data_IF_271105303924
#
_entry.id   IF_271105303924
#
_cell.length_a   1.000
_cell.length_b   1.000
_cell.length_c   1.000
_cell.angle_alpha   90.00
_cell.angle_beta   90.00
_cell.angle_gamma   90.00
#
_symmetry.space_group_name_H-M   'P 1'
#
loop_
_entity.id
_entity.type
_entity.pdbx_description
1 polymer ?
#
# COMPACT_ATOMS: atom_id res chain seq x y z
N UNK A 1 -5.47 26.61 23.94
CA UNK A 1 -5.68 27.02 22.50
C UNK A 1 -4.75 27.13 21.44
N UNK A 2 -4.56 26.12 20.74
CA UNK A 2 -3.67 26.29 19.56
C UNK A 2 -3.86 27.10 18.42
N UNK A 3 -2.82 28.29 18.24
CA UNK A 3 -3.38 29.34 17.21
C UNK A 3 -3.04 28.45 15.94
N UNK A 4 -4.53 29.16 15.31
CA UNK A 4 -4.59 28.71 13.74
C UNK A 4 -3.97 29.38 13.08
N UNK A 5 -2.98 28.71 12.33
CA UNK A 5 -2.20 29.14 10.72
C UNK A 5 -2.56 29.46 9.72
N UNK A 6 -3.71 28.52 9.32
CA UNK A 6 -4.84 29.03 8.14
C UNK A 6 -6.23 28.69 8.83
N UNK A 7 -7.25 29.54 8.54
CA UNK A 7 -8.65 29.29 9.21
C UNK A 7 -9.40 30.00 7.90
N UNK A 8 -10.16 29.23 7.38
CA UNK A 8 -11.53 29.56 6.60
C UNK A 8 -12.83 30.14 7.65
N UNK A 9 -12.86 31.85 6.59
CA UNK A 9 -13.92 32.03 7.30
C UNK A 9 -15.23 31.51 6.57
N UNK A 10 -16.63 31.19 7.25
CA UNK A 10 -17.64 31.13 6.43
C UNK A 10 -19.09 31.64 7.03
N UNK A 11 -19.68 32.62 6.54
CA UNK A 11 -20.88 33.10 6.90
C UNK A 11 -21.88 31.77 7.29
N UNK A 12 -22.01 30.76 6.05
CA UNK A 12 -22.95 29.60 5.66
C UNK A 12 -22.34 28.57 7.31
N UNK A 13 -23.07 28.78 8.45
CA UNK A 13 -22.64 27.63 9.62
C UNK A 13 -22.62 25.83 8.85
N UNK A 14 -23.09 25.64 7.23
CA UNK A 14 -23.25 24.27 6.93
C UNK A 14 -21.57 24.35 5.62
N UNK A 15 -21.35 25.29 5.77
CA UNK A 15 -19.84 25.21 4.29
C UNK A 15 -18.30 24.63 5.79
N UNK A 16 -18.14 23.74 4.60
CA UNK A 16 -17.32 22.98 5.49
C UNK A 16 -16.25 23.86 5.31
N UNK A 17 -15.63 24.34 6.49
CA UNK A 17 -14.31 25.41 6.06
C UNK A 17 -13.39 24.19 6.80
N UNK A 18 -11.76 24.44 6.23
CA UNK A 18 -10.52 24.36 6.83
C UNK A 18 -9.73 24.89 7.51
N UNK A 19 -9.45 24.42 8.68
CA UNK A 19 -8.45 24.75 9.65
C UNK A 19 -7.30 23.72 9.80
N UNK A 20 -5.85 24.25 10.28
CA UNK A 20 -4.46 24.52 10.52
C UNK A 20 -4.30 24.72 10.99
N UNK A 21 -3.87 24.09 11.91
CA UNK A 21 -3.18 24.26 13.67
C UNK A 21 -1.79 23.61 13.63
N UNK A 22 -1.33 23.87 14.95
CA UNK A 22 0.19 23.03 14.91
C UNK A 22 -0.29 21.68 15.65
N UNK A 23 -1.64 21.36 15.88
CA UNK A 23 -1.39 19.44 16.37
C UNK A 23 -2.55 18.79 15.25
N UNK A 24 -3.01 19.69 14.05
CA UNK A 24 -4.28 18.89 13.43
C UNK A 24 -4.80 20.02 12.21
N UNK A 25 -5.14 19.01 11.37
CA UNK A 25 -6.40 19.26 10.15
C UNK A 25 -7.34 19.47 9.89
N UNK A 26 -7.79 20.73 10.55
CA UNK A 26 -9.74 20.07 11.11
C UNK A 26 -10.26 20.51 9.47
N UNK A 27 -11.56 19.47 8.80
CA UNK A 27 -12.27 20.18 7.61
C UNK A 27 -13.71 19.52 7.73
N UNK A 28 -14.53 20.19 8.23
CA UNK A 28 -15.77 20.15 7.92
C UNK A 28 -16.01 19.11 9.34
N UNK A 29 -15.53 19.07 10.22
CA UNK A 29 -15.91 18.43 11.85
C UNK A 29 -15.09 17.37 11.83
N UNK A 30 -14.07 17.28 10.73
CA UNK A 30 -13.44 15.38 10.82
C UNK A 30 -11.85 16.23 11.18
N UNK A 31 -11.64 15.71 12.16
CA UNK A 31 -9.82 16.29 12.64
C UNK A 31 -9.06 14.91 11.89
N UNK A 32 -7.90 15.25 12.00
CA UNK A 32 -7.34 14.80 11.55
C UNK A 32 -5.60 15.01 12.39
N UNK A 33 -5.23 14.44 13.40
CA UNK A 33 -3.68 14.68 13.94
C UNK A 33 -2.86 14.57 12.59
N UNK A 34 -1.66 15.87 12.96
CA UNK A 34 -0.65 15.53 12.13
C UNK A 34 0.34 14.44 12.21
N UNK A 35 0.28 14.17 13.04
CA UNK A 35 0.83 12.51 12.90
C UNK A 35 0.06 11.51 12.32
N UNK A 36 -0.89 11.90 11.30
CA UNK A 36 -1.02 10.95 10.48
C UNK A 36 -1.17 11.39 9.13
N UNK A 37 -0.53 12.74 9.18
CA UNK A 37 0.28 13.08 7.94
C UNK A 37 1.69 12.92 7.33
N UNK A 38 2.14 12.68 6.42
CA UNK A 38 3.32 12.57 5.76
C UNK A 38 4.16 13.28 5.51
N UNK A 39 4.10 14.15 6.79
CA UNK A 39 5.29 15.82 6.83
C UNK A 39 6.68 15.77 6.49
N UNK A 40 7.30 14.79 6.45
CA UNK A 40 8.33 14.60 5.54
C UNK A 40 8.54 15.20 4.47
N UNK A 41 7.27 13.71 4.07
CA UNK A 41 7.63 13.59 1.83
C UNK A 41 6.87 15.36 1.72
N UNK A 42 6.05 16.09 2.28
CA UNK A 42 5.48 16.99 2.42
C UNK A 42 6.32 18.23 2.04
N UNK A 43 7.04 17.92 3.37
CA UNK A 43 8.49 19.19 3.70
C UNK A 43 9.17 18.80 2.25
N UNK A 44 9.56 17.87 2.35
CA UNK A 44 10.74 17.71 0.88
C UNK A 44 10.46 18.08 -0.49
N UNK A 45 9.15 17.70 -0.48
CA UNK A 45 8.62 18.36 -1.93
C UNK A 45 8.75 19.80 -1.72
N UNK A 46 8.11 20.38 -0.87
CA UNK A 46 7.87 21.86 -0.75
C UNK A 46 8.93 22.60 -0.52
N UNK A 47 10.03 22.00 0.29
CA UNK A 47 11.79 22.89 0.04
C UNK A 47 11.80 22.80 -1.41
N UNK A 48 11.54 22.29 -2.01
CA UNK A 48 12.10 21.70 -3.52
C UNK A 48 11.14 22.89 -4.62
N UNK A 49 10.51 23.53 -4.03
CA UNK A 49 9.19 24.20 -4.55
C UNK A 49 8.54 23.34 -5.53
N UNK A 50 8.02 22.61 -4.82
CA UNK A 50 7.10 22.22 -5.07
C UNK A 50 5.88 21.42 -4.50
N UNK A 51 4.82 21.24 -4.74
CA UNK A 51 3.82 20.43 -3.64
C UNK A 51 3.70 18.64 -4.42
N UNK A 52 3.55 17.71 -3.23
CA UNK A 52 3.18 16.47 -3.33
C UNK A 52 1.74 16.52 -3.47
N UNK A 53 1.36 15.14 -4.63
CA UNK A 53 0.34 14.87 -5.05
C UNK A 53 0.75 13.50 -5.33
N UNK A 54 -0.43 13.01 -5.21
CA UNK A 54 -0.32 11.15 -5.07
C UNK A 54 -0.05 10.55 -5.47
N UNK A 55 1.24 9.18 -5.53
CA UNK A 55 1.62 8.53 -6.28
C UNK A 55 3.61 8.94 -6.51
N UNK A 56 3.34 10.10 -5.64
CA UNK A 56 4.61 11.02 -5.80
C UNK A 56 5.06 11.97 -6.74
N UNK A 57 3.32 12.40 -7.56
CA UNK A 57 3.69 13.33 -8.67
C UNK A 57 3.91 14.56 -8.16
N UNK A 58 4.56 15.56 -8.80
CA UNK A 58 4.85 16.78 -7.34
C UNK A 58 4.33 18.12 -8.86
N UNK A 59 3.77 19.31 -8.39
CA UNK A 59 3.33 20.11 -8.84
C UNK A 59 4.03 21.57 -8.21
N UNK A 60 4.86 22.48 -9.10
CA UNK A 60 5.60 23.74 -8.80
C UNK A 60 4.82 24.73 -8.16
N UNK A 61 4.90 25.13 -6.45
CA UNK A 61 4.48 25.35 -5.88
C UNK A 61 3.46 27.62 -6.46
N UNK A 62 4.71 27.65 -6.97
CA UNK A 62 4.09 28.98 -8.24
C UNK A 62 2.93 28.72 -9.30
N UNK A 63 2.38 27.63 -9.64
CA UNK A 63 1.41 26.74 -10.39
C UNK A 63 0.12 27.06 -9.15
N UNK A 64 0.06 26.96 -7.97
CA UNK A 64 -1.13 27.05 -7.04
C UNK A 64 -2.23 27.84 -7.21
N UNK A 65 -3.46 27.48 -7.48
CA UNK A 65 -3.68 29.22 -7.39
C UNK A 65 -3.91 29.91 -6.36
N UNK A 66 -4.05 31.28 -6.34
CA UNK A 66 -3.93 32.00 -5.59
C UNK A 66 -5.93 31.86 -5.11
N UNK A 67 -6.21 31.69 -5.52
CA UNK A 67 -7.94 31.23 -5.36
C UNK A 67 -8.31 29.99 -4.89
N UNK A 68 -9.48 29.62 -4.84
CA UNK A 68 -9.92 28.43 -4.53
C UNK A 68 -9.27 27.28 -5.11
N UNK A 69 -9.41 26.01 -4.83
CA UNK A 69 -8.43 24.93 -5.22
C UNK A 69 -8.69 23.80 -4.25
N UNK A 70 -7.89 22.24 -4.66
CA UNK A 70 -7.59 21.41 -4.08
C UNK A 70 -6.46 20.81 -3.89
N UNK A 71 -5.95 20.81 -2.89
CA UNK A 71 -4.77 20.26 -2.23
C UNK A 71 -4.45 18.90 -2.23
N UNK A 72 -3.67 18.27 -2.84
CA UNK A 72 -3.69 17.13 -2.28
C UNK A 72 -2.79 17.04 -0.85
N UNK A 73 -3.18 16.11 0.18
CA UNK A 73 -2.56 15.75 1.58
C UNK A 73 -1.70 14.70 2.02
N UNK A 74 -0.90 14.29 1.88
CA UNK A 74 -0.50 12.65 1.63
C UNK A 74 -0.84 12.39 3.18
N UNK A 75 -1.04 11.47 3.53
CA UNK A 75 -1.05 10.90 4.55
C UNK A 75 0.18 9.99 5.04
N UNK A 76 0.43 9.57 6.46
CA UNK A 76 1.56 8.28 6.69
C UNK A 76 1.46 6.77 6.06
N UNK A 77 0.18 6.48 6.04
CA UNK A 77 -0.32 5.49 4.90
C UNK A 77 0.14 5.62 3.12
N UNK A 78 0.83 6.83 3.14
CA UNK A 78 1.06 6.66 1.34
C UNK A 78 -0.16 7.15 0.81
N UNK A 79 -1.17 7.30 1.02
CA UNK A 79 -2.65 8.01 0.88
C UNK A 79 -2.61 9.05 0.36
N UNK A 80 -3.11 9.80 -0.28
CA UNK A 80 -3.40 11.38 -0.43
C UNK A 80 -5.34 11.80 -0.57
N UNK A 81 -5.17 12.48 0.42
CA UNK A 81 -6.72 13.23 0.69
C UNK A 81 -7.25 14.48 0.11
N UNK A 82 -7.51 15.04 -0.99
CA UNK A 82 -8.09 16.24 -1.53
C UNK A 82 -8.90 16.95 -0.50
N UNK A 83 -7.65 18.51 -0.32
CA UNK A 83 -8.54 19.13 1.01
C UNK A 83 -8.54 20.20 -0.51
N UNK A 84 -10.58 20.93 -0.52
CA UNK A 84 -10.93 21.60 -1.28
C UNK A 84 -10.66 22.95 -0.14
N UNK A 85 -10.09 23.78 -0.52
CA UNK A 85 -9.74 25.05 0.07
C UNK A 85 -9.98 26.02 -0.30
N UNK A 86 -10.14 27.79 -0.14
CA UNK A 86 -10.62 29.01 -0.79
C UNK A 86 -9.24 29.73 -1.16
N UNK A 87 -7.87 28.97 -0.31
CA UNK A 87 -6.73 29.90 -0.67
C UNK A 87 -5.92 28.95 -1.09
N UNK A 88 -5.42 27.70 -2.10
CA UNK A 88 -4.91 27.26 -2.42
C UNK A 88 -3.60 27.42 -2.15
N UNK A 89 -2.68 28.10 -2.80
CA UNK A 89 -1.37 28.54 -2.49
C UNK A 89 -0.94 28.99 -0.90
N UNK A 90 -1.85 29.53 -0.05
CA UNK A 90 -1.82 30.09 1.38
C UNK A 90 -1.82 29.06 2.16
N UNK A 91 -2.86 27.68 1.73
CA UNK A 91 -2.78 26.71 2.75
C UNK A 91 -1.84 25.89 2.22
N UNK A 92 -1.21 25.55 1.18
CA UNK A 92 0.08 24.74 1.10
C UNK A 92 1.43 25.31 1.38
N UNK A 93 1.43 26.55 1.07
CA UNK A 93 2.59 27.67 2.08
C UNK A 93 2.51 26.83 3.64
N UNK A 94 1.12 27.58 4.32
CA UNK A 94 1.24 27.04 5.34
C UNK A 94 1.37 26.13 5.78
N UNK A 95 0.92 24.74 5.30
CA UNK A 95 0.98 23.30 5.68
C UNK A 95 2.39 23.13 5.35
N UNK A 96 3.03 23.84 4.34
CA UNK A 96 4.59 23.27 3.85
C UNK A 96 5.54 23.75 5.26
N UNK A 97 5.08 25.08 5.22
CA UNK A 97 6.55 25.72 6.65
C UNK A 97 5.98 24.58 7.87
N UNK A 98 4.89 24.12 8.25
CA UNK A 98 4.56 23.72 9.32
C UNK A 98 5.22 22.11 9.37
N UNK A 99 5.17 21.46 8.27
CA UNK A 99 5.87 20.84 7.85
C UNK A 99 6.84 20.28 8.59
N UNK A 100 8.00 21.53 7.67
CA UNK A 100 9.32 21.67 7.87
C UNK A 100 9.79 21.91 8.99
N UNK A 101 8.77 23.02 10.16
CA UNK A 101 9.38 22.83 11.28
C UNK A 101 9.51 21.35 12.47
N UNK A 102 7.82 20.40 11.75
CA UNK A 102 8.06 19.43 12.11
C UNK A 102 8.95 18.56 12.46
N UNK A 103 9.63 18.68 10.93
CA UNK A 103 10.98 17.84 11.11
C UNK A 103 12.27 18.22 11.45
N UNK A 104 12.12 19.02 12.20
CA UNK A 104 13.00 19.74 12.92
C UNK A 104 14.11 20.69 12.27
N UNK A 105 13.19 21.56 10.91
CA UNK A 105 13.83 22.26 10.23
C UNK A 105 14.74 21.94 8.86
N UNK A 106 15.38 22.96 7.77
CA UNK A 106 15.89 21.95 6.78
C UNK A 106 17.01 21.06 7.05
N UNK A 107 17.62 21.37 7.70
CA UNK A 107 18.66 19.99 7.88
C UNK A 107 18.77 18.93 8.19
N UNK A 108 18.08 18.95 9.18
CA UNK A 108 17.12 17.42 9.59
C UNK A 108 16.14 16.97 8.65
N UNK A 109 15.49 17.67 7.59
CA UNK A 109 14.89 17.29 6.56
C UNK A 109 15.39 16.66 5.57
N UNK A 110 16.59 17.55 5.25
CA UNK A 110 17.83 16.87 4.22
C UNK A 110 18.35 15.93 4.35
N UNK A 111 18.72 15.61 5.78
CA UNK A 111 19.38 14.13 6.16
C UNK A 111 18.02 13.19 6.13
N UNK A 112 16.68 13.46 6.29
CA UNK A 112 15.47 12.22 5.79
C UNK A 112 15.54 11.88 4.72
N UNK A 113 15.97 13.18 3.89
CA UNK A 113 16.02 12.77 2.40
C UNK A 113 17.53 12.45 1.70
N UNK A 114 18.23 12.49 2.60
CA UNK A 114 19.50 11.71 1.99
C UNK A 114 19.29 10.19 2.30
N UNK A 115 18.89 10.09 3.31
CA UNK A 115 18.51 8.58 4.18
C UNK A 115 17.67 7.70 2.94
N UNK A 116 16.33 8.46 2.62
CA UNK A 116 15.11 8.23 2.14
C UNK A 116 15.87 7.37 0.28
N UNK A 117 16.61 8.56 -0.41
CA UNK A 117 17.32 8.31 -1.53
C UNK A 117 18.38 7.21 -0.88
N UNK A 118 19.11 7.13 -0.10
CA UNK A 118 20.33 6.15 0.12
C UNK A 118 19.48 4.60 -0.08
N UNK A 119 18.46 4.36 0.54
CA UNK A 119 17.67 3.33 0.54
C UNK A 119 16.74 3.24 -0.70
N UNK A 120 16.97 4.36 -1.53
CA UNK A 120 16.06 4.29 -2.79
C UNK A 120 14.57 3.87 -2.59
N UNK A 121 14.31 4.42 -1.28
CA UNK A 121 12.68 4.75 -1.18
C UNK A 121 12.18 5.78 -1.13
N UNK A 122 11.26 6.01 -1.84
CA UNK A 122 10.76 7.74 -1.51
C UNK A 122 10.12 7.65 -0.15
N UNK A 123 9.91 9.20 0.36
CA UNK A 123 9.48 9.34 1.80
C UNK A 123 7.74 9.32 1.90
N UNK A 124 7.43 9.48 0.51
CA UNK A 124 5.46 9.51 0.59
C UNK A 124 5.36 8.26 0.73
N UNK A 125 5.81 7.32 0.82
CA UNK A 125 5.83 5.58 0.96
C UNK A 125 5.18 5.25 2.18
N UNK A 126 4.17 4.91 2.63
CA UNK A 126 4.30 4.07 3.63
C UNK A 126 4.84 3.07 4.54
N UNK A 127 5.68 4.07 5.35
CA UNK A 127 6.79 2.58 5.65
C UNK A 127 7.18 1.94 7.47
N UNK A 128 7.06 0.51 7.41
CA UNK A 128 6.94 -0.02 8.73
C UNK A 128 8.86 -0.68 8.91
N UNK A 129 8.74 -1.72 10.13
CA UNK A 129 9.77 -1.72 10.55
C UNK A 129 9.24 -3.59 11.04
N UNK A 130 10.57 -4.22 10.49
CA UNK A 130 10.15 -5.65 11.28
C UNK A 130 11.33 -5.80 12.19
N UNK A 131 11.43 -6.78 13.32
CA UNK A 131 12.76 -7.32 13.57
C UNK A 131 13.44 -8.03 12.75
N UNK A 132 14.88 -8.19 12.54
CA UNK A 132 15.27 -9.30 11.63
C UNK A 132 16.59 -9.64 12.46
N UNK A 133 17.41 -10.68 12.35
CA UNK A 133 18.39 -11.51 12.18
C UNK A 133 19.40 -10.36 13.00
N UNK A 134 19.79 -9.53 11.90
CA UNK A 134 21.29 -8.32 12.17
C UNK A 134 20.44 -7.14 12.68
N UNK A 135 19.14 -6.94 12.77
CA UNK A 135 18.86 -5.57 13.35
C UNK A 135 17.20 -5.34 12.58
N UNK A 136 16.91 -4.09 12.34
CA UNK A 136 15.59 -3.77 11.26
C UNK A 136 16.03 -4.03 10.33
N UNK A 137 14.28 -4.29 9.62
CA UNK A 137 14.46 -4.78 8.12
C UNK A 137 13.14 -3.68 7.87
N UNK A 138 13.60 -2.69 7.44
CA UNK A 138 12.73 -1.57 6.47
C UNK A 138 11.42 -2.23 5.38
N UNK A 139 10.48 -2.00 5.30
CA UNK A 139 8.84 -2.53 4.76
C UNK A 139 8.52 -1.07 3.95
N UNK A 140 8.14 -0.88 3.10
CA UNK A 140 7.81 0.39 2.09
C UNK A 140 6.95 -0.05 0.95
N UNK A 141 5.84 -0.19 1.14
CA UNK A 141 4.71 -0.67 0.71
C UNK A 141 3.53 0.42 -0.32
N UNK A 142 3.61 0.50 -1.46
CA UNK A 142 2.11 0.94 -2.40
C UNK A 142 1.85 0.08 -3.24
N UNK A 143 0.11 -0.20 -2.73
CA UNK A 143 -0.32 -1.49 -3.54
C UNK A 143 -1.20 -0.60 -4.79
N UNK A 144 -1.09 0.21 -5.44
CA UNK A 144 -1.99 0.96 -5.84
C UNK A 144 -0.91 0.73 -7.18
N UNK A 145 0.63 1.53 -6.71
CA UNK A 145 2.05 1.45 -7.89
C UNK A 145 2.21 -0.26 -7.92
N UNK A 146 1.55 -1.26 -7.36
CA UNK A 146 2.38 -2.55 -7.26
C UNK A 146 3.92 -2.37 -6.92
N UNK A 147 4.66 -1.61 -5.77
CA UNK A 147 5.78 -0.89 -5.59
C UNK A 147 5.87 -1.65 -3.97
N UNK A 148 6.91 -2.22 -3.88
CA UNK A 148 7.45 -3.20 -2.87
C UNK A 148 8.85 -2.63 -2.79
N UNK A 149 9.14 -2.58 -1.37
CA UNK A 149 10.44 -2.36 -1.44
C UNK A 149 11.52 -2.61 -0.13
N UNK A 150 11.98 -3.66 0.19
CA UNK A 150 12.10 -4.18 1.81
C UNK A 150 13.75 -4.12 1.92
N UNK A 151 14.19 -3.60 2.75
CA UNK A 151 15.52 -3.49 2.99
C UNK A 151 15.99 -3.57 4.91
N UNK A 152 17.32 -3.98 4.79
CA UNK A 152 17.55 -4.60 6.13
C UNK A 152 19.55 -4.48 6.10
N UNK A 153 20.24 -4.37 7.29
CA UNK A 153 21.54 -4.61 7.38
C UNK A 153 22.05 -5.94 6.59
N UNK A 154 22.92 -5.48 6.34
CA UNK A 154 23.57 -6.99 5.71
C UNK A 154 23.36 -7.70 4.32
N UNK A 155 22.09 -7.24 4.14
CA UNK A 155 21.95 -7.68 2.72
C UNK A 155 21.27 -6.64 1.78
N UNK A 156 21.46 -6.90 0.59
CA UNK A 156 20.56 -5.69 -0.97
C UNK A 156 19.34 -5.76 -0.81
N UNK A 157 18.70 -4.63 -1.17
CA UNK A 157 17.45 -4.33 -0.71
C UNK A 157 16.47 -5.59 -1.98
N UNK A 158 15.12 -5.89 -1.48
CA UNK A 158 14.36 -6.14 -2.65
C UNK A 158 13.41 -5.37 -3.12
N UNK A 159 13.19 -5.52 -4.32
CA UNK A 159 12.29 -4.78 -4.74
C UNK A 159 11.59 -5.56 -6.11
N UNK A 160 10.29 -5.21 -5.63
CA UNK A 160 9.05 -5.30 -6.67
C UNK A 160 8.48 -4.36 -7.13
N UNK A 161 8.03 -4.23 -8.17
CA UNK A 161 7.46 -3.71 -9.00
C UNK A 161 6.66 -4.17 -10.43
N UNK A 162 4.92 -3.45 -10.73
CA UNK A 162 4.66 -3.70 -11.86
C UNK A 162 4.54 -2.52 -13.01
N UNK A 163 5.58 -2.75 -13.98
CA UNK A 163 5.68 -1.34 -14.46
C UNK A 163 4.69 -1.10 -15.62
N UNK A 164 3.65 -2.32 -15.75
CA UNK A 164 2.99 -2.13 -16.96
C UNK A 164 1.61 -2.52 -16.17
N UNK A 165 1.11 -2.66 -14.99
CA UNK A 165 0.18 -3.05 -13.98
C UNK A 165 0.14 -4.68 -13.84
N UNK A 166 -0.74 -4.79 -13.56
CA UNK A 166 -1.23 -6.02 -13.43
C UNK A 166 -2.02 -6.67 -14.83
N UNK A 167 -1.88 -7.27 -15.45
CA UNK A 167 -2.68 -7.87 -17.29
C UNK A 167 -3.48 -8.80 -16.05
N UNK A 168 -5.04 -8.11 -15.61
CA UNK A 168 -5.97 -8.92 -15.74
C UNK A 168 -6.18 -10.40 -16.68
N UNK A 169 -6.26 -11.36 -16.21
CA UNK A 169 -6.39 -12.52 -17.68
C UNK A 169 -5.73 -13.29 -18.03
N UNK A 170 -4.26 -13.28 -17.59
CA UNK A 170 -2.67 -13.59 -18.17
C UNK A 170 -2.65 -15.38 -17.62
N UNK A 171 -2.61 -16.07 -18.41
CA UNK A 171 -2.55 -17.44 -17.20
C UNK A 171 -1.21 -17.73 -17.00
N UNK A 172 0.00 -16.98 -16.71
CA UNK A 172 0.76 -16.17 -15.90
C UNK A 172 0.95 -15.24 -15.02
N UNK A 173 0.40 -15.70 -14.27
CA UNK A 173 0.35 -14.58 -12.85
C UNK A 173 1.61 -13.45 -12.34
N UNK A 174 2.81 -13.82 -12.77
CA UNK A 174 4.21 -13.56 -12.75
C UNK A 174 4.13 -12.73 -14.46
N UNK A 175 3.42 -12.34 -15.01
CA UNK A 175 3.96 -11.43 -16.31
C UNK A 175 3.39 -10.11 -15.47
N UNK A 176 4.30 -9.09 -15.64
CA UNK A 176 4.06 -7.95 -15.43
C UNK A 176 4.30 -7.40 -14.25
N UNK A 177 4.90 -8.46 -13.21
CA UNK A 177 5.53 -8.30 -11.82
C UNK A 177 7.72 -8.53 -11.89
N UNK A 178 8.05 -7.50 -11.86
CA UNK A 178 9.39 -7.45 -11.75
C UNK A 178 10.22 -7.60 -10.09
N UNK A 179 10.89 -8.02 -9.95
CA UNK A 179 11.59 -8.71 -8.58
C UNK A 179 12.90 -8.09 -9.04
N UNK A 180 13.59 -7.78 -8.16
CA UNK A 180 15.25 -7.55 -7.70
C UNK A 180 15.66 -7.73 -6.83
N UNK A 181 16.90 -8.35 -6.37
CA UNK A 181 17.49 -8.37 -5.47
C UNK A 181 19.37 -7.74 -5.59
N UNK A 182 19.19 -6.48 -4.82
CA UNK A 182 19.89 -5.46 -5.49
C UNK A 182 19.42 -4.79 -6.79
N UNK A 183 20.67 -5.07 -7.73
CA UNK A 183 20.38 -4.75 -9.01
C UNK A 183 20.00 -6.23 -9.90
N UNK A 184 20.34 -7.71 -9.37
CA UNK A 184 20.01 -8.87 -10.04
C UNK A 184 18.50 -8.97 -9.89
N UNK A 185 18.42 -9.52 -11.47
CA UNK A 185 16.86 -9.63 -11.36
C UNK A 185 16.77 -10.58 -10.88
N UNK A 186 15.24 -11.09 -10.30
CA UNK A 186 14.59 -12.79 -10.09
C UNK A 186 13.48 -12.84 -11.13
N UNK A 187 13.90 -14.54 -11.41
CA UNK A 187 13.49 -15.67 -12.22
C UNK A 187 12.09 -15.58 -11.10
N UNK A 188 10.97 -15.09 -11.22
CA UNK A 188 9.43 -15.19 -10.57
C UNK A 188 8.36 -15.89 -11.10
N UNK A 189 7.91 -16.98 -10.32
CA UNK A 189 7.18 -17.76 -11.01
C UNK A 189 5.86 -17.96 -9.73
N UNK A 190 4.96 -17.58 -9.94
CA UNK A 190 3.95 -17.83 -9.06
C UNK A 190 2.65 -18.56 -10.14
N UNK A 191 2.37 -19.78 -9.18
CA UNK A 191 1.51 -20.95 -10.05
C UNK A 191 0.57 -20.90 -8.19
N UNK A 192 -0.68 -20.87 -8.67
CA UNK A 192 -1.99 -21.01 -8.37
C UNK A 192 -2.63 -22.13 -8.76
N UNK A 193 -2.92 -22.90 -7.85
CA UNK A 193 -3.72 -24.80 -8.20
C UNK A 193 -4.95 -24.32 -7.24
N UNK A 194 -5.78 -25.43 -7.87
CA UNK A 194 -6.82 -25.64 -7.13
C UNK A 194 -6.89 -26.18 -5.86
N UNK A 195 -6.20 -26.89 -5.58
CA UNK A 195 -5.82 -27.24 -4.37
C UNK A 195 -4.57 -26.26 -4.19
N UNK A 196 -5.59 -25.45 -2.83
CA UNK A 196 -4.16 -24.63 -2.33
C UNK A 196 -2.86 -24.67 -1.66
N UNK A 197 -3.24 -26.03 -1.08
CA UNK A 197 -2.01 -26.46 -0.64
C UNK A 197 -0.59 -26.67 -2.12
N UNK A 198 -0.87 -26.54 -3.02
CA UNK A 198 -0.22 -26.84 -3.87
C UNK A 198 0.18 -25.54 -4.66
N UNK A 199 0.19 -24.68 -4.21
CA UNK A 199 0.06 -23.10 -4.51
C UNK A 199 1.61 -22.77 -4.01
N UNK A 200 2.30 -22.01 -4.85
CA UNK A 200 3.64 -21.47 -4.33
C UNK A 200 3.98 -20.35 -5.30
N UNK A 201 4.56 -19.35 -4.59
CA UNK A 201 5.89 -18.50 -5.46
C UNK A 201 6.96 -18.74 -4.84
N UNK A 202 7.45 -18.63 -6.48
CA UNK A 202 8.97 -18.70 -6.51
C UNK A 202 9.90 -17.29 -6.98
N UNK A 203 11.20 -17.21 -6.52
CA UNK A 203 11.92 -16.45 -6.77
C UNK A 203 13.48 -17.30 -7.08
N UNK A 204 13.68 -17.06 -8.22
CA UNK A 204 15.36 -17.50 -8.41
C UNK A 204 15.95 -16.37 -8.78
N UNK A 205 17.32 -16.56 -8.04
CA UNK A 205 18.93 -16.02 -8.45
C UNK A 205 20.04 -17.03 -8.48
N UNK A 206 20.70 -16.03 -8.71
CA UNK A 206 22.30 -16.80 -8.26
C UNK A 206 22.80 -17.67 -7.08
N UNK A 207 22.17 -17.05 -6.33
CA UNK A 207 22.39 -17.49 -5.07
C UNK A 207 21.35 -18.48 -3.99
N UNK A 208 20.28 -18.89 -4.91
CA UNK A 208 19.17 -19.92 -4.68
C UNK A 208 18.05 -19.99 -5.21
N UNK A 209 17.51 -21.22 -4.69
CA UNK A 209 15.95 -20.70 -4.88
C UNK A 209 15.01 -20.25 -3.43
N UNK A 210 14.41 -19.40 -3.22
CA UNK A 210 13.33 -18.85 -2.92
C UNK A 210 12.09 -19.67 -2.61
N UNK A 211 11.52 -20.65 -2.11
CA UNK A 211 10.34 -20.77 -2.32
C UNK A 211 9.07 -20.52 -1.35
N UNK A 212 8.10 -20.00 -1.43
CA UNK A 212 7.03 -19.59 -1.01
C UNK A 212 5.81 -20.89 -0.72
N UNK A 213 5.56 -21.83 0.16
CA UNK A 213 4.94 -22.92 0.40
C UNK A 213 3.91 -23.22 1.63
N UNK A 214 2.52 -23.23 1.73
CA UNK A 214 1.91 -23.63 2.43
C UNK A 214 2.14 -24.50 3.73
N UNK A 215 2.27 -24.03 5.05
CA UNK A 215 2.41 -24.67 5.74
C UNK A 215 1.22 -25.66 6.51
N UNK A 216 0.31 -24.33 7.07
CA UNK A 216 -0.99 -24.57 7.85
C UNK A 216 -2.33 -23.59 6.44
N UNK A 217 -3.41 -23.77 7.28
CA UNK A 217 -4.45 -22.30 7.17
C UNK A 217 -3.91 -21.06 7.52
N UNK A 218 -2.77 -20.98 7.90
CA UNK A 218 -2.74 -19.27 8.98
C UNK A 218 -1.08 -18.96 8.66
N UNK A 219 -0.69 -20.09 8.15
CA UNK A 219 1.34 -20.10 8.05
C UNK A 219 1.55 -20.81 6.76
N UNK A 220 2.75 -19.76 6.15
CA UNK A 220 3.06 -20.40 5.24
C UNK A 220 5.20 -20.99 5.28
N UNK A 221 5.70 -21.88 4.87
CA UNK A 221 7.47 -21.85 5.12
C UNK A 221 7.59 -21.09 3.90
N UNK A 222 8.46 -20.05 4.14
CA UNK A 222 9.69 -19.67 2.99
C UNK A 222 11.08 -20.44 3.23
N UNK A 223 11.49 -21.30 1.78
CA UNK A 223 12.53 -22.22 2.09
C UNK A 223 13.40 -21.71 1.04
N UNK A 224 14.51 -22.09 0.95
CA UNK A 224 15.76 -21.22 -0.04
C UNK A 224 16.25 -22.64 0.06
N UNK A 225 16.34 -23.27 -1.54
CA UNK A 225 16.98 -24.43 -1.64
C UNK A 225 16.67 -26.10 -0.67
N UNK A 226 15.34 -25.95 -0.99
CA UNK A 226 14.31 -26.69 -0.17
C UNK A 226 14.99 -26.61 1.65
N UNK A 227 15.48 -25.81 2.00
CA UNK A 227 15.04 -25.83 3.47
C UNK A 227 14.84 -24.96 3.83
N UNK A 228 14.01 -25.08 5.08
CA UNK A 228 13.42 -24.00 5.98
C UNK A 228 14.12 -22.71 6.29
N UNK A 229 14.02 -21.39 6.10
CA UNK A 229 14.90 -20.27 6.23
C UNK A 229 13.42 -19.35 7.29
N UNK A 230 12.28 -19.32 6.86
CA UNK A 230 11.37 -18.52 7.80
C UNK A 230 9.69 -19.57 7.88
N UNK A 231 9.41 -18.84 8.71
CA UNK A 231 7.78 -19.22 8.52
C UNK A 231 7.06 -17.80 9.04
N UNK A 232 6.22 -17.59 7.65
CA UNK A 232 5.73 -16.46 7.72
C UNK A 232 4.44 -16.71 8.54
N UNK A 233 3.78 -15.77 9.28
CA UNK A 233 2.24 -16.58 9.65
C UNK A 233 0.96 -15.38 9.66
N UNK A 234 0.16 -15.51 8.86
CA UNK A 234 -0.73 -14.43 8.94
C UNK A 234 -1.18 -13.66 9.86
N UNK A 235 -1.07 -12.41 9.70
CA UNK A 235 -1.57 -11.34 10.72
C UNK A 235 -2.74 -12.02 11.25
N UNK A 236 -3.13 -11.22 12.64
CA UNK A 236 -4.89 -11.67 13.17
C UNK A 236 -5.59 -10.60 12.23
N UNK A 237 -7.10 -11.09 11.92
CA UNK A 237 -7.98 -10.36 11.39
C UNK A 237 -8.21 -8.98 11.82
N UNK A 238 -8.30 -8.98 13.50
CA UNK A 238 -8.51 -8.01 14.27
C UNK A 238 -7.49 -7.85 15.48
N UNK A 239 -6.13 -7.24 14.71
CA UNK A 239 -5.02 -6.87 15.53
C UNK A 239 -5.43 -6.11 16.55
N UNK A 240 -4.98 -6.05 17.84
CA UNK A 240 -5.31 -5.32 18.67
C UNK A 240 -4.14 -4.16 18.94
N UNK A 241 -4.36 -2.95 18.17
CA UNK A 241 -3.44 -2.04 18.24
C UNK A 241 -3.31 -1.15 19.32
N UNK A 242 -2.37 -0.48 19.67
CA UNK A 242 -2.35 0.89 20.52
C UNK A 242 -2.92 1.82 20.15
N UNK A 243 -3.62 3.14 21.30
CA UNK A 243 -4.15 3.99 20.25
C UNK A 243 -3.00 4.89 19.97
N UNK A 244 -3.64 5.01 18.44
CA UNK A 244 -2.47 6.60 17.79
C UNK A 244 -2.01 5.52 16.88
N UNK A 245 -2.23 4.21 16.89
CA UNK A 245 -1.62 3.47 15.70
C UNK A 245 -2.48 3.72 14.68
N UNK A 246 -1.09 3.91 13.46
CA UNK A 246 -1.72 4.96 11.88
C UNK A 246 -1.58 3.59 10.74
N UNK A 247 -0.54 2.70 11.11
CA UNK A 247 -0.50 1.61 10.12
C UNK A 247 -0.69 0.47 10.59
N UNK A 248 -1.02 -0.42 9.71
CA UNK A 248 -1.35 -1.80 10.12
C UNK A 248 0.04 -2.76 10.63
N UNK A 249 0.84 -3.60 11.29
CA UNK A 249 1.56 -3.82 11.70
C UNK A 249 1.89 -5.16 10.36
N UNK A 250 3.29 -5.19 10.20
CA UNK A 250 3.58 -6.06 9.65
C UNK A 250 3.18 -8.05 9.77
N UNK A 251 3.01 -8.55 9.01
CA UNK A 251 2.61 -9.94 9.29
C UNK A 251 3.91 -11.00 10.08
N UNK A 252 3.59 -11.51 11.46
CA UNK A 252 4.95 -11.94 11.85
C UNK A 252 5.29 -12.72 11.62
N UNK A 253 7.41 -12.92 11.32
CA UNK A 253 7.94 -13.49 10.55
C UNK A 253 8.94 -14.48 12.13
N UNK A 254 9.01 -15.68 11.38
CA UNK A 254 9.77 -16.73 12.48
C UNK A 254 10.81 -16.91 11.95
N UNK A 255 12.41 -16.27 12.41
CA UNK A 255 13.02 -16.96 11.35
C UNK A 255 13.65 -17.92 12.04
N UNK A 256 14.60 -19.00 11.00
CA UNK A 256 14.75 -20.04 11.03
C UNK A 256 16.41 -20.11 10.39
N UNK A 257 16.86 -18.88 9.89
CA UNK A 257 17.98 -18.76 9.19
C UNK A 257 18.52 -17.31 9.80
N UNK A 258 19.55 -17.21 10.22
CA UNK A 258 20.36 -16.23 10.25
C UNK A 258 21.46 -15.23 8.94
N UNK A 259 20.99 -15.99 7.91
CA UNK A 259 21.51 -14.99 6.82
C UNK A 259 20.34 -14.02 6.69
N UNK A 260 21.13 -12.53 6.36
CA UNK A 260 20.15 -11.95 6.12
C UNK A 260 19.63 -11.46 4.97
N UNK A 261 19.94 -11.80 4.24
CA UNK A 261 19.38 -12.40 2.84
C UNK A 261 17.60 -12.60 2.98
N UNK A 262 17.92 -13.72 3.67
CA UNK A 262 16.63 -14.99 3.86
C UNK A 262 15.73 -13.70 4.65
N UNK A 263 16.01 -13.26 5.87
CA UNK A 263 15.35 -12.14 6.12
C UNK A 263 14.78 -11.29 5.43
N UNK A 264 15.16 -10.57 4.92
CA UNK A 264 14.96 -8.90 4.25
C UNK A 264 13.67 -10.50 2.89
N UNK A 265 13.94 -11.25 2.25
CA UNK A 265 13.11 -11.76 1.41
C UNK A 265 11.85 -12.65 2.38
N UNK A 266 12.40 -12.66 2.91
CA UNK A 266 10.67 -13.46 3.95
C UNK A 266 9.97 -12.15 4.45
N UNK A 267 10.31 -11.25 4.37
CA UNK A 267 9.64 -10.06 4.96
C UNK A 267 8.93 -9.74 3.32
N UNK A 268 9.92 -9.53 2.31
CA UNK A 268 9.08 -9.50 0.81
C UNK A 268 8.16 -10.60 0.21
N UNK A 269 8.17 -11.57 0.73
CA UNK A 269 7.31 -12.88 0.26
C UNK A 269 6.36 -12.41 1.33
N UNK A 270 6.22 -12.37 2.61
CA UNK A 270 5.38 -12.07 3.59
C UNK A 270 4.21 -10.59 2.53
N UNK A 271 4.99 -9.81 2.52
CA UNK A 271 4.15 -8.42 1.63
C UNK A 271 3.45 -9.25 0.57
N UNK A 272 4.13 -9.67 0.05
CA UNK A 272 3.40 -9.58 -1.82
C UNK A 272 2.55 -10.95 -1.91
N UNK A 273 3.13 -12.18 -1.65
CA UNK A 273 2.59 -13.17 -2.23
C UNK A 273 1.62 -14.29 -1.34
N UNK A 274 0.93 -13.24 -0.13
CA UNK A 274 0.07 -13.92 0.48
C UNK A 274 0.49 -14.41 1.42
N UNK A 275 -0.19 -15.33 2.63
CA UNK A 275 0.15 -15.75 3.74
C UNK A 275 -0.79 -17.70 3.71
N UNK A 276 -0.24 -18.64 3.78
CA UNK A 276 -0.97 -19.81 3.68
C UNK A 276 -1.66 -20.55 2.56
N UNK A 277 -3.10 -19.72 2.00
CA UNK A 277 -3.43 -19.93 1.35
C UNK A 277 -3.66 -19.54 -0.30
N UNK A 278 -2.75 -18.09 -0.39
CA UNK A 278 -2.59 -17.61 -1.68
C UNK A 278 -1.47 -17.04 -1.89
N UNK A 279 -1.24 -16.77 -3.26
CA UNK A 279 0.38 -16.83 -4.05
C UNK A 279 -0.21 -15.72 -5.22
N UNK A 280 0.87 -14.33 -5.31
CA UNK A 280 0.54 -14.08 -6.03
C UNK A 280 -0.20 -12.58 -5.96
N UNK A 281 -1.18 -12.41 -7.15
CA UNK A 281 -2.39 -11.45 -7.16
C UNK A 281 -3.33 -11.03 -5.56
N UNK A 282 -3.14 -11.81 -4.57
CA UNK A 282 -3.83 -12.32 -3.41
C UNK A 282 -3.81 -10.95 -2.45
N UNK A 283 -2.58 -10.31 -2.61
CA UNK A 283 -2.45 -9.01 -1.83
C UNK A 283 -2.16 -7.26 -2.41
N UNK A 284 -2.17 -8.06 -3.49
CA UNK A 284 -2.56 -6.98 -4.97
C UNK A 284 -3.80 -6.81 -5.63
N UNK A 285 -5.02 -6.65 -4.63
CA UNK A 285 -6.52 -6.48 -6.17
C UNK A 285 -5.94 -5.58 -6.88
N UNK A 286 -6.39 -6.76 -8.03
CA UNK A 286 -6.38 -5.88 -9.38
C UNK A 286 -7.77 -4.86 -9.02
N UNK A 287 -7.58 -3.75 -9.06
CA UNK A 287 -8.62 -3.28 -9.04
C UNK A 287 -8.77 -3.06 -10.76
N UNK A 288 -10.52 -3.48 -11.01
CA UNK A 288 -10.43 -3.05 -12.48
C UNK A 288 -9.82 -2.10 -13.40
N UNK A 289 -8.86 -2.31 -14.22
CA UNK A 289 -8.32 -1.20 -14.77
C UNK A 289 -9.58 0.29 -15.41
N UNK A 290 -9.98 1.26 -14.50
CA UNK A 290 -10.36 2.23 -14.57
C UNK A 290 -9.64 2.44 -16.62
N UNK A 291 -10.91 2.41 -17.34
CA UNK A 291 -10.48 2.83 -18.70
C UNK A 291 -10.08 3.45 -19.18
N UNK A 292 -9.30 4.29 -18.16
CA UNK A 292 -7.81 5.47 -18.88
C UNK A 292 -6.05 5.11 -18.16
N UNK A 293 -6.40 3.64 -17.93
CA UNK A 293 -4.80 3.18 -16.94
C UNK A 293 -3.88 2.58 -18.40
N UNK A 294 -3.86 3.78 -19.53
CA UNK A 294 -2.67 3.85 -20.13
C UNK A 294 -1.47 4.31 -20.45
N UNK A 295 -0.80 4.25 -20.04
CA UNK A 295 0.52 5.09 -19.58
C UNK A 295 1.34 5.18 -18.22
N UNK A 296 3.12 4.78 -18.69
CA UNK A 296 3.39 4.77 -17.13
C UNK A 296 3.61 6.08 -16.48
N UNK A 297 3.60 5.93 -15.38
CA UNK A 297 3.91 7.66 -14.38
C UNK A 297 5.00 7.93 -14.51
N UNK A 298 5.78 8.27 -15.60
CA UNK A 298 7.33 9.43 -15.55
C UNK A 298 7.09 9.88 -17.18
N UNK A 299 6.15 10.94 -17.02
CA UNK A 299 6.87 11.95 -18.05
C UNK A 299 5.94 13.33 -17.96
N UNK A 300 6.33 14.05 -18.18
CA UNK A 300 6.92 15.83 -17.67
C UNK A 300 5.24 16.08 -18.20
N UNK A 301 4.59 15.71 -18.89
CA UNK A 301 3.26 16.01 -19.82
C UNK A 301 2.22 15.44 -19.29
N UNK A 302 1.70 14.84 -18.10
CA UNK A 302 1.34 14.67 -16.80
C UNK A 302 -0.13 15.72 -16.42
N UNK A 303 0.34 16.54 -16.71
CA UNK A 303 -0.67 17.88 -16.26
C UNK A 303 -2.09 18.11 -16.35
N UNK A 304 -2.67 17.15 -17.05
CA UNK A 304 -3.47 16.79 -17.43
C UNK A 304 -4.10 15.14 -16.38
N UNK A 305 -3.63 15.01 -15.90
CA UNK A 305 -3.60 13.80 -15.09
C UNK A 305 -4.17 13.83 -14.15
N UNK A 306 -5.29 13.43 -13.32
CA UNK A 306 -5.73 13.56 -12.00
C UNK A 306 -4.86 13.98 -11.02
N UNK A 307 -4.61 14.84 -10.08
CA UNK A 307 -3.43 15.10 -9.43
C UNK A 307 -3.04 14.29 -8.11
N UNK A 308 -4.80 13.30 -8.40
CA UNK A 308 -5.23 12.57 -7.08
C UNK A 308 -5.23 10.87 -7.58
N UNK A 309 -4.55 10.81 -8.66
CA UNK A 309 -4.16 9.50 -8.74
C UNK A 309 -4.30 7.81 -8.33
N UNK A 310 -3.66 8.05 -6.81
CA UNK A 310 -3.44 7.47 -6.23
C UNK A 310 -5.03 7.70 -4.20
N UNK A 311 -6.32 8.09 -5.17
CA UNK A 311 -7.34 8.16 -4.28
C UNK A 311 -7.78 6.77 -4.42
N UNK A 312 -7.75 5.72 -3.17
CA UNK A 312 -8.04 4.55 -3.69
C UNK A 312 -9.26 4.53 -3.12
N UNK A 313 -10.48 4.12 -4.21
CA UNK A 313 -11.73 4.03 -3.84
C UNK A 313 -12.31 2.95 -2.69
N UNK A 314 -11.40 2.28 -1.94
CA UNK A 314 -11.55 1.40 -0.99
C UNK A 314 -10.50 1.90 0.10
N UNK A 315 -10.65 0.91 0.80
CA UNK A 315 -9.98 1.23 2.24
C UNK A 315 -8.27 0.77 1.71
N UNK A 316 -7.67 1.85 2.41
CA UNK A 316 -6.10 1.62 2.33
C UNK A 316 -5.67 0.72 3.15
N UNK A 317 -5.02 -0.65 2.43
CA UNK A 317 -4.67 -1.78 3.30
C UNK A 317 -3.28 -1.20 4.22
N UNK A 318 -3.02 -0.32 4.28
CA UNK A 318 -2.07 0.63 5.68
C UNK A 318 -2.80 0.85 6.55
N UNK A 319 -4.33 1.41 6.69
CA UNK A 319 -4.98 1.70 7.78
C UNK A 319 -5.39 0.47 8.84
N UNK A 320 -5.29 1.05 9.86
CA UNK A 320 -6.28 0.49 10.88
C UNK A 320 -7.53 0.84 10.28
N UNK A 321 -8.81 -0.63 10.13
CA UNK A 321 -9.93 -0.91 9.90
C UNK A 321 -10.19 -0.41 8.61
N UNK A 322 -8.93 -0.61 6.98
CA UNK A 322 -9.51 -0.68 6.19
C UNK A 322 -10.12 -1.94 5.96
N UNK A 323 -11.35 -2.24 5.28
CA UNK A 323 -11.98 -3.30 4.76
C UNK A 323 -11.42 -4.20 4.00
N UNK A 324 -10.38 -3.77 3.58
CA UNK A 324 -9.26 -4.59 3.09
C UNK A 324 -7.86 -4.77 3.90
N UNK A 325 -8.15 -5.22 4.93
CA UNK A 325 -6.79 -5.50 5.79
C UNK A 325 -6.18 -6.89 5.79
N UNK A 326 -5.28 -7.08 5.76
CA UNK A 326 -4.14 -8.48 5.41
C UNK A 326 -5.13 -9.52 5.65
N UNK A 327 -6.46 -9.86 5.49
CA UNK A 327 -7.22 -10.99 5.76
C UNK A 327 -8.02 -11.50 5.24
N UNK A 328 -9.16 -10.39 4.04
CA UNK A 328 -10.21 -10.30 3.39
C UNK A 328 -10.16 -11.33 2.29
N UNK A 329 -9.33 -12.53 2.45
CA UNK A 329 -9.65 -13.78 1.74
C UNK A 329 -10.93 -14.61 1.74
N UNK A 330 -11.29 -14.02 2.62
CA UNK A 330 -12.86 -14.87 3.28
C UNK A 330 -14.02 -14.82 2.32
N UNK A 331 -13.98 -16.21 0.67
CA UNK A 331 -14.55 -16.35 0.03
C UNK A 331 -14.62 -18.29 -0.22
N UNK A 332 -14.79 -18.64 1.60
CA UNK A 332 -15.14 -20.02 1.45
C UNK A 332 -16.74 -19.95 1.26
N UNK A 333 -17.15 -20.26 0.32
CA UNK A 333 -18.23 -20.93 -0.27
C UNK A 333 -18.12 -21.84 0.29
N UNK A 334 -19.49 -22.20 1.10
CA UNK A 334 -19.69 -23.32 2.10
C UNK A 334 -19.89 -24.06 0.56
N UNK A 335 -19.60 -25.74 1.09
CA UNK A 335 -19.63 -26.60 0.28
C UNK A 335 -21.28 -27.13 1.36
N UNK A 336 -21.94 -26.60 0.71
CA UNK A 336 -23.45 -27.08 1.06
C UNK A 336 -23.81 -28.09 -0.23
N UNK A 337 -23.61 -29.39 0.20
CA UNK A 337 -24.25 -30.95 0.21
C UNK A 337 -25.37 -30.52 0.68
N UNK A 338 -26.23 -29.78 0.19
CA UNK A 338 -27.78 -30.31 0.53
C UNK A 338 -28.28 -31.30 -0.58
N UNK A 339 -28.36 -32.64 0.13
CA UNK A 339 -29.47 -33.51 -1.05
C UNK A 339 -30.57 -33.21 -0.27
N UNK A 340 -31.63 -33.08 -1.28
CA UNK A 340 -33.17 -33.21 -0.87
C UNK A 340 -33.85 -33.23 -2.11
N UNK A 341 -33.77 -34.81 -2.26
CA UNK A 341 -35.04 -36.06 -3.17
C UNK A 341 -36.40 -34.96 -2.59
N UNK A 342 -37.12 -34.40 -3.77
CA UNK A 342 -38.64 -34.50 -4.00
C UNK A 342 -39.31 -35.12 -4.99
N UNK A 343 -39.37 -36.20 -4.96
CA UNK A 343 -40.47 -36.76 -6.04
C UNK A 343 -42.04 -35.90 -5.78
N UNK A 344 -42.47 -35.50 -6.77
CA UNK A 344 -43.95 -34.91 -7.03
C UNK A 344 -44.64 -35.19 -8.03
N UNK A 345 -44.85 -36.35 -8.65
CA UNK A 345 -45.79 -36.72 -9.30
C UNK A 345 -47.24 -35.87 -9.83
N UNK A 346 -47.69 -35.50 -10.55
CA UNK A 346 -49.42 -35.43 -10.66
C UNK A 346 -49.37 -34.49 -12.18
N UNK A 347 -49.97 -34.70 -13.26
CA UNK A 347 -51.46 -35.57 -13.15
C UNK A 347 -51.58 -34.70 -13.96
N UNK A 348 -52.05 -35.00 -15.21
CA UNK A 348 -52.85 -34.69 -16.30
C UNK A 348 -53.53 -33.54 -16.77
N UNK A 349 -53.95 -33.45 -18.16
CA UNK A 349 -54.86 -32.25 -18.40
C UNK A 349 -55.55 -32.65 -19.98
N UNK A 350 -55.81 -33.37 -20.59
CA UNK A 350 -56.62 -33.26 -21.86
C UNK A 350 -57.70 -32.71 -22.10
N UNK A 351 -57.18 -32.14 -23.27
CA UNK A 351 -58.58 -30.74 -24.05
C UNK A 351 -58.09 -30.25 -25.56
N UNK A 352 -57.72 -30.47 -26.37
CA UNK A 352 -59.05 -31.10 -27.43
C UNK A 352 -59.94 -29.49 -27.78
N UNK A 353 -59.63 -29.95 -29.50
CA UNK A 353 -60.80 -28.99 -29.69
C UNK A 353 -60.45 -27.81 -31.43
N UNK A 354 -60.40 -28.50 -32.72
CA UNK A 354 -60.55 -28.02 -33.42
C UNK A 354 -59.76 -27.11 -34.20
#
# INVERSE_FOLDING_TARGET
MSQALYTERSWNPLARTVELTEEDLRRGGKVTPLSELNLPAMAEAFQRGHWLGGGGTERPLDRLTAGSGVIPVTRVTGTTTPVKVRQAAEFAQQLGELAVRHCGGPAQLNALAERARAEGVPLWMARRYAHGPLGQIGVAVDRQLVRVDVWGPGAPPVRIRAPHGFLSGSADQAQGLRMTVGDVPAALVLKKKLRKSKSYAQARLPQGLWELRRADHMSSWLLRDEQRVALIQRPPRRPDLDPGTVLLPLAPVRYESADPLDAVMAQAFAVTFGLGDTTGTARFRLQRPHTNAGEPVATDDSWDRPWFSNLGSGGDDNEPGGSDGWGSDGGDGGDGSGGGGGDGDSGGGDGGGD
#
